data_IF_271337977816
#
_entry.id   IF_271337977816
#
_cell.length_a   1.000
_cell.length_b   1.000
_cell.length_c   1.000
_cell.angle_alpha   90.00
_cell.angle_beta   90.00
_cell.angle_gamma   90.00
#
_symmetry.space_group_name_H-M   'P 1'
#
loop_
_entity.id
_entity.type
_entity.pdbx_description
1 polymer ?
#
# COMPACT_ATOMS: atom_id res chain seq x y z
N UNK A 1 42.00 -23.91 -16.31
CA UNK A 1 43.11 -23.50 -16.35
C UNK A 1 43.45 -22.47 -15.36
N UNK A 2 44.00 -22.98 -13.71
CA UNK A 2 45.57 -23.03 -13.91
C UNK A 2 46.11 -21.74 -14.29
N UNK A 3 46.83 -21.54 -12.71
CA UNK A 3 48.07 -20.90 -12.55
C UNK A 3 48.43 -20.09 -11.93
N UNK A 4 48.19 -19.25 -10.09
CA UNK A 4 49.47 -20.11 -9.49
C UNK A 4 50.49 -19.19 -9.96
N UNK A 5 51.19 -18.33 -9.07
CA UNK A 5 52.81 -18.06 -8.48
C UNK A 5 52.91 -17.12 -7.19
N UNK A 6 52.89 -17.43 -5.89
CA UNK A 6 54.43 -17.35 -5.15
C UNK A 6 54.43 -16.13 -4.55
N UNK A 7 54.04 -16.20 -3.02
CA UNK A 7 54.89 -16.27 -2.20
C UNK A 7 56.29 -15.29 -2.20
N UNK A 8 56.57 -14.70 -1.18
CA UNK A 8 57.57 -14.06 -0.59
C UNK A 8 58.04 -14.48 0.75
N UNK A 9 58.73 -15.02 1.10
CA UNK A 9 59.02 -15.48 2.25
C UNK A 9 60.38 -14.36 2.58
N UNK A 10 60.01 -14.42 3.80
CA UNK A 10 60.57 -13.20 4.61
C UNK A 10 60.53 -13.78 6.13
N UNK A 11 61.93 -14.77 6.50
CA UNK A 11 62.45 -14.96 7.88
C UNK A 11 61.29 -14.74 9.25
N UNK A 12 61.12 -15.96 9.93
CA UNK A 12 60.54 -15.97 11.45
C UNK A 12 61.49 -15.95 12.14
N UNK A 13 61.10 -14.04 12.60
CA UNK A 13 61.30 -13.97 13.80
C UNK A 13 60.89 -14.36 14.56
N UNK A 14 61.58 -15.04 16.14
CA UNK A 14 60.77 -15.91 17.51
C UNK A 14 60.07 -14.57 18.25
N UNK A 15 58.63 -14.50 18.40
CA UNK A 15 57.90 -14.51 18.60
C UNK A 15 56.99 -15.22 19.45
N UNK A 16 57.82 -15.58 21.07
CA UNK A 16 56.78 -16.24 22.13
C UNK A 16 55.38 -15.85 22.02
N UNK A 17 54.97 -17.39 21.68
CA UNK A 17 53.00 -17.31 22.15
C UNK A 17 52.51 -16.43 23.31
N UNK A 18 52.39 -15.14 23.17
CA UNK A 18 51.79 -14.41 23.63
C UNK A 18 49.96 -15.10 23.23
N UNK A 19 49.13 -15.34 24.59
CA UNK A 19 48.08 -16.15 23.94
C UNK A 19 47.18 -14.99 23.56
N UNK A 20 46.39 -16.01 22.56
CA UNK A 20 45.01 -15.18 21.61
C UNK A 20 44.33 -14.60 22.72
N UNK A 21 44.17 -15.15 23.97
CA UNK A 21 43.06 -14.29 24.43
C UNK A 21 43.72 -12.72 25.11
N UNK A 22 45.15 -12.42 25.30
CA UNK A 22 45.66 -11.02 24.99
C UNK A 22 45.32 -10.49 23.73
N UNK A 23 45.55 -10.59 22.42
CA UNK A 23 45.73 -9.88 21.52
C UNK A 23 43.94 -9.67 21.33
N UNK A 24 42.78 -10.44 21.75
CA UNK A 24 41.28 -9.97 21.88
C UNK A 24 41.35 -9.05 22.81
N UNK A 25 41.98 -9.11 24.36
CA UNK A 25 41.55 -8.28 25.10
C UNK A 25 41.78 -6.53 24.51
N UNK A 26 43.32 -6.12 24.06
CA UNK A 26 44.16 -5.25 23.99
C UNK A 26 43.19 -4.70 22.59
N UNK A 27 42.31 -5.35 21.56
CA UNK A 27 41.64 -5.58 20.55
C UNK A 27 39.81 -4.80 21.21
N UNK A 28 39.65 -5.65 22.52
CA UNK A 28 38.18 -5.01 22.98
C UNK A 28 38.29 -3.70 24.02
N UNK A 29 39.47 -3.57 24.89
CA UNK A 29 39.89 -2.00 25.19
C UNK A 29 40.12 -0.93 24.30
N UNK A 30 40.29 -1.37 23.28
CA UNK A 30 41.12 -0.30 22.20
C UNK A 30 39.26 0.15 21.27
N UNK A 31 38.97 -0.94 21.42
CA UNK A 31 37.40 -1.05 20.24
C UNK A 31 36.30 -0.23 21.31
N UNK A 32 36.26 -0.46 22.87
CA UNK A 32 35.42 -0.08 23.76
C UNK A 32 35.39 1.33 23.70
N UNK A 33 36.09 1.96 24.08
CA UNK A 33 35.69 3.84 24.29
C UNK A 33 35.66 3.99 22.64
N UNK A 34 35.64 3.63 21.59
CA UNK A 34 35.30 4.38 20.40
C UNK A 34 33.75 4.11 20.42
N UNK A 35 33.07 2.75 20.78
CA UNK A 35 31.85 2.53 20.70
C UNK A 35 30.96 3.03 21.48
N UNK A 36 31.70 3.59 22.78
CA UNK A 36 30.90 4.33 23.69
C UNK A 36 30.98 5.41 23.28
N UNK A 37 31.84 6.29 22.51
CA UNK A 37 31.89 7.71 21.94
C UNK A 37 30.77 7.80 20.77
N UNK A 38 31.05 6.64 20.07
CA UNK A 38 29.53 6.40 18.55
C UNK A 38 28.22 6.16 19.86
N UNK A 39 28.18 5.06 20.67
CA UNK A 39 26.91 5.14 21.18
C UNK A 39 26.36 6.61 21.64
N UNK A 40 27.56 7.41 22.29
CA UNK A 40 26.66 8.57 23.01
C UNK A 40 26.61 9.79 22.06
N UNK A 41 27.27 9.57 20.41
CA UNK A 41 27.19 10.53 19.64
C UNK A 41 25.67 10.59 19.15
N UNK A 42 25.59 9.06 18.63
CA UNK A 42 24.27 8.53 18.23
C UNK A 42 23.18 8.83 19.41
N UNK A 43 23.36 8.75 20.54
CA UNK A 43 22.61 8.94 21.51
C UNK A 43 22.26 10.71 21.53
N UNK A 44 22.95 11.51 21.30
CA UNK A 44 23.08 12.67 21.78
C UNK A 44 22.33 13.23 20.22
N UNK A 45 22.98 13.04 18.97
CA UNK A 45 22.15 12.54 17.58
C UNK A 45 20.76 12.61 17.90
N UNK A 46 20.34 11.72 18.33
CA UNK A 46 19.14 11.50 18.64
C UNK A 46 18.30 12.03 19.70
N UNK A 47 18.78 12.38 20.74
CA UNK A 47 18.41 13.38 21.84
C UNK A 47 18.27 14.68 21.09
N UNK A 48 18.80 15.08 20.11
CA UNK A 48 18.40 15.93 19.63
C UNK A 48 17.85 16.33 18.49
N UNK A 49 17.24 15.44 17.65
CA UNK A 49 16.22 15.29 16.54
C UNK A 49 14.40 14.82 17.74
N UNK A 50 14.78 14.31 19.08
CA UNK A 50 13.46 14.27 19.76
C UNK A 50 12.84 16.00 19.86
N UNK A 51 13.98 16.82 20.11
CA UNK A 51 13.57 18.11 20.47
C UNK A 51 12.57 18.94 19.27
N UNK A 52 13.58 18.29 18.29
CA UNK A 52 12.51 18.80 17.09
C UNK A 52 11.52 17.64 16.37
N UNK A 53 10.58 16.93 17.26
CA UNK A 53 9.27 16.69 16.69
C UNK A 53 8.50 17.96 16.52
N UNK A 54 8.49 18.44 15.40
CA UNK A 54 7.62 19.39 14.91
C UNK A 54 6.27 19.43 15.21
N UNK A 55 5.82 19.24 16.42
CA UNK A 55 4.02 19.48 17.13
C UNK A 55 3.19 19.93 16.13
N UNK A 56 3.67 20.95 15.51
CA UNK A 56 2.78 21.63 14.22
C UNK A 56 2.42 20.71 13.21
N UNK A 57 1.54 19.70 14.08
CA UNK A 57 0.39 19.63 13.06
C UNK A 57 0.42 20.55 12.27
N UNK A 58 0.62 20.21 11.24
CA UNK A 58 -0.11 21.65 9.93
C UNK A 58 -1.90 21.41 10.00
N UNK A 59 -1.72 22.72 10.31
CA UNK A 59 -3.34 23.24 10.61
C UNK A 59 -4.38 22.63 9.03
N UNK A 60 -5.11 21.86 9.37
CA UNK A 60 -5.85 21.43 7.99
C UNK A 60 -5.99 22.44 7.59
N UNK A 61 -6.24 22.67 6.34
CA UNK A 61 -7.03 23.64 5.20
C UNK A 61 -7.73 23.21 4.61
N UNK A 62 -8.96 24.03 4.49
CA UNK A 62 -10.29 23.85 3.99
C UNK A 62 -10.38 23.65 2.35
N UNK A 63 -8.90 24.21 1.69
CA UNK A 63 -8.86 23.39 0.48
C UNK A 63 -7.70 22.94 -0.54
N UNK A 64 -7.65 22.10 -0.75
CA UNK A 64 -6.37 21.68 -1.87
C UNK A 64 -5.63 22.59 -2.06
N UNK A 65 -3.91 22.53 -2.12
CA UNK A 65 -3.74 23.69 -3.00
C UNK A 65 -4.06 23.52 -4.69
N UNK A 66 -4.16 24.44 -5.38
CA UNK A 66 -4.61 24.52 -7.02
C UNK A 66 -4.11 23.50 -8.09
N UNK A 67 -2.53 22.68 -7.96
CA UNK A 67 -2.16 21.78 -8.11
C UNK A 67 -3.50 20.21 -8.39
N UNK A 68 -3.80 20.32 -7.08
CA UNK A 68 -5.18 19.18 -7.14
C UNK A 68 -6.18 19.41 -8.46
N UNK A 69 -6.46 20.44 -8.61
CA UNK A 69 -7.40 20.54 -9.64
C UNK A 69 -7.01 19.97 -11.21
N UNK A 70 -5.67 20.51 -11.10
CA UNK A 70 -5.08 20.39 -12.96
C UNK A 70 -4.93 18.63 -12.88
N UNK A 71 -4.51 18.08 -11.77
CA UNK A 71 -4.19 16.68 -11.62
C UNK A 71 -5.53 15.59 -11.68
N UNK A 72 -6.75 16.00 -10.81
CA UNK A 72 -8.36 15.35 -10.93
C UNK A 72 -8.37 15.25 -12.42
N UNK A 73 -8.35 16.47 -13.20
CA UNK A 73 -8.83 16.15 -14.96
C UNK A 73 -7.86 15.59 -15.41
N UNK A 74 -6.62 15.28 -15.50
CA UNK A 74 -5.91 14.61 -16.18
C UNK A 74 -6.56 13.23 -15.48
N UNK A 75 -6.18 13.10 -14.39
CA UNK A 75 -7.13 11.26 -13.95
C UNK A 75 -8.00 11.05 -14.58
N UNK A 76 -9.27 12.17 -14.31
CA UNK A 76 -10.53 11.84 -14.59
C UNK A 76 -10.78 11.27 -16.48
N UNK A 77 -9.49 12.53 -16.93
CA UNK A 77 -9.67 11.89 -18.59
C UNK A 77 -8.64 10.69 -18.79
N UNK A 78 -8.19 10.20 -18.01
CA UNK A 78 -7.06 8.72 -18.05
C UNK A 78 -8.49 7.74 -17.63
N UNK A 79 -9.04 7.99 -16.74
CA UNK A 79 -10.22 6.89 -16.40
C UNK A 79 -11.45 6.50 -16.85
N UNK A 80 -11.93 8.01 -17.51
CA UNK A 80 -13.01 7.68 -18.58
C UNK A 80 -12.89 7.30 -20.00
N UNK A 81 -13.69 5.74 -20.35
CA UNK A 81 -14.21 5.66 -21.62
C UNK A 81 -15.23 6.31 -22.33
N UNK A 82 -14.93 6.75 -23.41
CA UNK A 82 -15.89 8.31 -24.15
C UNK A 82 -17.13 7.09 -24.55
N UNK A 83 -16.33 5.64 -24.69
CA UNK A 83 -17.67 4.84 -26.11
C UNK A 83 -18.06 4.30 -25.38
N UNK A 84 -17.97 3.13 -24.03
CA UNK A 84 -18.77 2.85 -23.04
C UNK A 84 -19.26 3.46 -22.13
N UNK A 85 -19.35 4.73 -22.20
CA UNK A 85 -19.34 5.50 -20.28
C UNK A 85 -19.39 5.04 -19.22
N UNK A 86 -18.58 4.45 -19.20
CA UNK A 86 -17.60 3.76 -17.94
C UNK A 86 -16.57 4.50 -17.89
N UNK A 87 -16.09 3.79 -16.31
CA UNK A 87 -14.81 3.78 -15.81
C UNK A 87 -13.67 2.51 -16.21
N UNK A 88 -12.19 3.04 -16.86
CA UNK A 88 -11.70 1.83 -17.77
C UNK A 88 -10.47 1.14 -17.14
N UNK A 89 -9.94 0.16 -17.05
CA UNK A 89 -8.47 -1.07 -16.92
C UNK A 89 -7.79 0.38 -15.92
N UNK A 90 -7.53 1.55 -16.13
CA UNK A 90 -6.52 1.82 -15.36
C UNK A 90 -7.13 2.79 -14.56
N UNK A 91 -8.25 3.20 -14.35
CA UNK A 91 -9.52 3.32 -12.84
C UNK A 91 -9.09 2.00 -12.08
N UNK A 92 -9.49 0.53 -12.63
CA UNK A 92 -9.50 0.04 -11.71
C UNK A 92 -8.53 -0.26 -10.78
N UNK A 93 -7.38 -0.42 -12.15
CA UNK A 93 -5.66 -0.58 -11.21
C UNK A 93 -5.42 0.44 -10.60
N UNK A 94 -6.17 1.87 -10.20
CA UNK A 94 -5.71 2.95 -9.68
C UNK A 94 -6.34 2.57 -8.20
N UNK A 95 -7.52 2.13 -8.34
CA UNK A 95 -8.29 2.03 -7.42
C UNK A 95 -7.47 0.69 -6.46
N UNK A 96 -7.21 -0.39 -7.08
CA UNK A 96 -6.51 -1.80 -6.79
C UNK A 96 -5.08 -0.90 -5.79
N UNK A 97 -4.10 0.26 -6.51
CA UNK A 97 -3.26 0.38 -6.14
C UNK A 97 -3.19 1.44 -5.08
N UNK A 98 -4.16 1.91 -4.77
CA UNK A 98 -4.48 2.91 -3.52
C UNK A 98 -4.41 1.89 -2.38
N UNK A 99 -5.43 0.88 -2.16
CA UNK A 99 -5.09 -0.53 -1.64
C UNK A 99 -3.78 -1.32 -1.41
N UNK A 100 -3.12 -1.05 -2.46
CA UNK A 100 -2.05 -1.91 -2.13
C UNK A 100 -0.71 -1.56 -1.46
N UNK A 101 -0.64 -0.25 -1.60
CA UNK A 101 0.65 1.01 -0.75
C UNK A 101 -0.02 0.78 0.22
N UNK A 102 -1.74 1.37 1.06
CA UNK A 102 -2.11 1.12 2.16
C UNK A 102 -1.90 -0.20 2.63
N UNK A 103 -2.25 -1.07 2.38
CA UNK A 103 -2.99 -2.41 2.98
C UNK A 103 -1.43 -3.25 3.55
N UNK A 104 -0.19 -2.89 2.82
CA UNK A 104 1.14 -3.52 3.69
C UNK A 104 1.38 -2.64 4.83
N UNK A 105 0.60 -1.99 5.45
CA UNK A 105 0.86 -1.53 6.72
C UNK A 105 -0.39 -2.80 7.83
N UNK A 106 0.25 -2.24 9.41
CA UNK A 106 -0.56 -3.00 10.65
C UNK A 106 0.10 -2.20 11.73
N UNK A 107 -1.36 -2.17 13.27
CA UNK A 107 -1.21 -1.74 13.85
C UNK A 107 0.83 -1.91 14.82
N UNK A 108 0.90 -3.44 14.83
CA UNK A 108 2.05 -3.69 15.09
C UNK A 108 3.79 -2.84 14.22
N UNK A 109 3.66 -2.92 13.25
CA UNK A 109 4.34 -1.73 12.10
C UNK A 109 5.16 -0.40 13.04
N UNK A 110 4.39 0.39 13.87
CA UNK A 110 4.85 1.47 13.95
C UNK A 110 4.19 2.02 12.66
N UNK A 111 5.60 2.85 12.05
CA UNK A 111 5.45 4.07 11.02
C UNK A 111 5.97 3.36 9.90
N UNK A 112 6.05 2.10 9.77
CA UNK A 112 6.40 1.18 8.69
C UNK A 112 5.41 0.89 7.72
N UNK A 113 5.54 1.04 6.29
CA UNK A 113 4.35 1.18 5.65
C UNK A 113 3.32 1.46 5.59
N UNK A 114 2.05 1.21 4.57
CA UNK A 114 0.76 2.34 4.67
C UNK A 114 0.81 3.05 3.28
N UNK A 115 -0.28 3.88 3.72
CA UNK A 115 0.20 4.88 2.43
C UNK A 115 0.64 5.85 2.21
N UNK A 116 2.14 5.62 1.93
CA UNK A 116 3.34 5.97 1.96
C UNK A 116 3.87 6.17 0.82
N UNK A 117 3.76 5.69 -0.16
CA UNK A 117 4.29 5.50 -1.58
C UNK A 117 5.08 4.80 -1.55
N UNK A 118 5.45 3.72 -0.62
CA UNK A 118 6.61 2.74 -0.90
C UNK A 118 6.28 1.84 -1.78
N UNK A 119 5.32 1.45 -2.01
CA UNK A 119 4.66 0.59 -3.91
C UNK A 119 5.53 0.84 -4.64
N UNK A 120 5.80 2.18 -5.09
CA UNK A 120 5.85 2.61 -6.15
C UNK A 120 7.66 3.12 -5.44
N UNK A 121 7.96 3.54 -4.82
CA UNK A 121 8.85 4.12 -4.31
C UNK A 121 10.19 3.64 -3.85
N UNK A 122 10.14 2.26 -3.23
CA UNK A 122 10.53 0.69 -2.58
C UNK A 122 11.81 0.80 -3.47
N UNK A 123 13.31 0.95 -2.68
CA UNK A 123 14.17 1.08 -3.41
C UNK A 123 14.59 -0.66 -4.17
N UNK A 124 15.08 -0.42 -5.46
CA UNK A 124 14.78 -1.32 -6.24
C UNK A 124 13.49 -1.91 -7.08
N UNK A 125 12.36 -1.29 -6.57
CA UNK A 125 11.13 -1.17 -6.87
C UNK A 125 10.61 -2.26 -6.24
N UNK A 126 11.23 -3.19 -5.32
CA UNK A 126 11.18 -4.57 -4.00
C UNK A 126 9.31 -4.69 -4.12
N UNK A 127 8.21 -3.96 -3.95
CA UNK A 127 7.15 -3.97 -3.61
C UNK A 127 6.33 -4.38 -5.20
N UNK A 128 6.72 -3.31 -5.86
CA UNK A 128 6.14 -3.90 -7.38
C UNK A 128 6.61 -4.97 -8.10
N UNK A 129 7.68 -5.66 -7.03
CA UNK A 129 8.41 -6.84 -8.01
C UNK A 129 7.77 -8.38 -7.52
N UNK A 130 6.88 -7.88 -5.88
CA UNK A 130 6.25 -9.01 -5.64
C UNK A 130 5.07 -9.04 -6.35
N UNK A 131 4.85 -10.91 -6.17
CA UNK A 131 4.03 -11.33 -6.67
C UNK A 131 2.20 -10.84 -6.75
N UNK A 132 2.05 -10.86 -5.15
CA UNK A 132 1.04 -9.69 -5.12
C UNK A 132 0.65 -8.55 -5.56
N UNK A 133 1.38 -7.88 -6.21
CA UNK A 133 1.66 -6.36 -6.72
C UNK A 133 1.32 -6.63 -8.30
N UNK A 134 1.55 -7.73 -8.94
CA UNK A 134 1.58 -8.14 -10.25
C UNK A 134 0.19 -7.44 -11.20
N UNK A 135 0.66 -6.90 -11.95
CA UNK A 135 -0.43 -5.78 -12.94
C UNK A 135 -0.64 -4.48 -12.34
N UNK A 136 0.21 -4.06 -11.47
CA UNK A 136 0.26 -3.19 -11.06
C UNK A 136 1.27 -2.14 -11.50
N UNK A 137 2.50 -2.58 -12.26
CA UNK A 137 3.44 -1.82 -13.11
C UNK A 137 2.90 -0.38 -13.98
N UNK A 138 1.55 -0.76 -14.63
CA UNK A 138 1.58 -0.21 -15.67
C UNK A 138 1.10 1.40 -15.32
N UNK A 139 -0.23 0.94 -14.28
CA UNK A 139 -0.73 2.64 -13.52
C UNK A 139 0.46 2.98 -12.63
N UNK A 140 1.08 2.33 -11.84
CA UNK A 140 2.27 3.36 -11.61
C UNK A 140 3.33 3.84 -12.13
N UNK A 141 3.17 3.16 -13.26
CA UNK A 141 4.77 4.51 -14.12
C UNK A 141 3.71 5.49 -14.72
N UNK A 142 2.27 5.36 -14.66
CA UNK A 142 1.54 6.73 -15.22
C UNK A 142 1.19 7.64 -14.51
N UNK A 143 1.26 6.78 -12.92
CA UNK A 143 1.01 8.10 -11.79
C UNK A 143 2.66 8.55 -11.10
N UNK A 144 3.47 7.76 -11.01
CA UNK A 144 4.93 8.66 -11.35
C UNK A 144 5.28 9.53 -12.33
N UNK A 145 4.90 9.22 -13.69
CA UNK A 145 5.31 10.14 -14.64
C UNK A 145 4.10 11.53 -14.48
N UNK A 146 2.94 11.30 -13.87
CA UNK A 146 1.79 12.30 -13.43
C UNK A 146 2.35 13.12 -12.46
N UNK A 147 3.14 12.72 -11.67
CA UNK A 147 3.71 13.42 -10.24
C UNK A 147 5.04 13.91 -10.85
N UNK A 148 6.03 13.62 -11.24
CA UNK A 148 7.15 14.29 -11.94
C UNK A 148 6.36 15.32 -12.68
N UNK A 149 5.06 15.76 -13.38
CA UNK A 149 4.97 16.34 -14.17
C UNK A 149 4.71 17.86 -12.84
N UNK A 150 3.53 17.43 -12.25
CA UNK A 150 3.03 18.35 -11.37
C UNK A 150 4.02 18.92 -10.22
N UNK A 151 4.49 18.23 -10.00
CA UNK A 151 5.82 18.45 -8.46
C UNK A 151 6.97 19.26 -8.98
N UNK A 152 6.52 20.56 -8.47
CA UNK A 152 7.16 21.49 -7.94
C UNK A 152 7.83 22.25 -6.77
N UNK A 153 8.86 22.64 -6.29
CA UNK A 153 9.10 22.77 -5.31
C UNK A 153 8.05 24.34 -4.52
N UNK A 154 7.54 24.95 -5.31
CA UNK A 154 6.24 25.73 -4.48
C UNK A 154 4.95 24.88 -4.64
N UNK A 155 4.90 24.08 -5.39
CA UNK A 155 3.92 23.31 -4.87
C UNK A 155 4.34 21.54 -5.24
N UNK A 156 4.87 21.00 -4.14
CA UNK A 156 5.27 19.65 -3.84
C UNK A 156 4.03 18.73 -3.67
N UNK A 157 4.44 17.55 -4.80
CA UNK A 157 3.53 16.88 -4.65
C UNK A 157 3.94 15.23 -4.40
N UNK A 158 3.81 14.58 -3.41
CA UNK A 158 4.18 13.24 -2.95
C UNK A 158 3.84 11.99 -3.87
N UNK A 159 4.43 11.27 -4.02
CA UNK A 159 3.51 9.97 -4.82
C UNK A 159 2.28 9.33 -3.56
N UNK A 160 3.13 9.17 -2.30
CA UNK A 160 1.87 9.00 -1.65
C UNK A 160 0.47 9.31 -1.69
N UNK A 161 0.79 10.69 -2.04
CA UNK A 161 -0.61 11.61 -1.73
C UNK A 161 -1.22 11.41 -3.28
N UNK A 162 -0.45 11.71 -4.72
CA UNK A 162 -0.92 11.08 -5.55
C UNK A 162 -1.82 9.64 -5.81
N UNK A 163 -1.35 8.46 -4.94
CA UNK A 163 -1.47 7.20 -5.35
C UNK A 163 -2.98 7.69 -3.94
N UNK A 164 -3.29 7.95 -3.22
CA UNK A 164 -4.62 7.73 -3.00
C UNK A 164 -5.63 8.92 -3.69
N UNK A 165 -4.92 10.19 -4.01
CA UNK A 165 -6.09 10.68 -4.47
C UNK A 165 -6.42 10.36 -5.84
N UNK A 166 -4.88 9.69 -6.85
CA UNK A 166 -5.67 8.53 -7.53
C UNK A 166 -6.87 7.79 -7.33
N UNK A 167 -6.76 7.19 -6.88
CA UNK A 167 -7.85 5.85 -6.09
C UNK A 167 -9.33 6.65 -6.48
N UNK A 168 -9.43 7.58 -5.43
CA UNK A 168 -10.34 8.40 -5.03
C UNK A 168 -11.04 9.43 -6.56
N UNK A 169 -10.34 9.66 -7.17
CA UNK A 169 -10.86 9.73 -8.15
C UNK A 169 -10.91 9.08 -9.58
N UNK A 170 -10.50 7.71 -9.60
CA UNK A 170 -10.95 6.70 -10.15
C UNK A 170 -12.32 6.02 -9.67
N UNK A 171 -12.71 6.11 -8.63
CA UNK A 171 -13.87 5.43 -7.91
C UNK A 171 -15.24 6.73 -8.31
N UNK A 172 -14.88 8.36 -7.81
CA UNK A 172 -15.95 8.88 -8.60
C UNK A 172 -16.08 9.37 -10.15
N UNK A 173 -15.15 8.42 -11.18
CA UNK A 173 -14.90 8.90 -12.00
C UNK A 173 -15.99 7.41 -12.73
N UNK A 174 -16.16 6.33 -11.84
CA UNK A 174 -17.15 5.13 -11.99
C UNK A 174 -18.55 5.50 -11.82
N UNK A 175 -19.27 5.41 -12.97
CA UNK A 175 -20.94 5.73 -12.48
C UNK A 175 -21.26 4.82 -11.52
N UNK A 176 -21.49 5.56 -10.39
CA UNK A 176 -22.19 5.38 -9.52
C UNK A 176 -21.24 6.04 -8.10
N UNK A 177 -19.96 5.86 -8.29
CA UNK A 177 -19.01 6.33 -7.71
C UNK A 177 -19.14 7.57 -6.50
N UNK A 178 -19.08 7.19 -5.07
CA UNK A 178 -19.14 8.24 -4.23
C UNK A 178 -18.25 9.85 -4.31
N UNK A 179 -18.33 10.71 -4.01
CA UNK A 179 -17.02 11.52 -3.73
C UNK A 179 -16.73 11.22 -2.08
N UNK A 180 -15.38 10.76 -2.01
CA UNK A 180 -14.73 10.47 -1.00
C UNK A 180 -13.65 11.63 -0.88
N UNK A 181 -13.72 11.73 0.80
CA UNK A 181 -12.98 12.96 1.49
C UNK A 181 -11.51 12.66 1.37
N UNK A 182 -10.67 13.26 0.51
CA UNK A 182 -9.14 12.93 0.34
C UNK A 182 -8.13 14.18 1.22
N UNK A 183 -7.67 13.54 2.30
CA UNK A 183 -6.37 14.29 2.78
C UNK A 183 -5.10 13.97 1.50
N UNK A 184 -4.81 15.50 2.05
CA UNK A 184 -3.00 15.89 1.58
C UNK A 184 -2.38 16.22 2.47
N UNK A 185 -0.71 15.54 2.36
CA UNK A 185 0.29 16.01 3.51
C UNK A 185 1.12 14.72 3.77
N UNK A 186 1.07 13.37 3.06
CA UNK A 186 1.62 11.98 3.14
C UNK A 186 3.02 12.39 2.82
N UNK A 187 3.92 11.96 3.60
CA UNK A 187 5.40 11.50 3.08
C UNK A 187 5.79 10.58 2.21
N UNK A 188 6.54 10.46 1.49
CA UNK A 188 7.32 9.65 0.57
C UNK A 188 7.90 8.72 1.20
N UNK A 189 7.98 7.54 0.95
CA UNK A 189 8.98 6.55 2.05
C UNK A 189 9.62 5.59 0.82
N UNK A 190 10.97 5.43 0.93
CA UNK A 190 11.62 4.57 0.33
C UNK A 190 11.69 2.97 0.91
N UNK A 191 10.99 2.98 1.85
CA UNK A 191 11.43 1.38 2.55
C UNK A 191 10.31 0.86 2.30
N UNK A 192 10.49 -0.64 1.89
CA UNK A 192 9.73 -1.34 1.56
C UNK A 192 8.81 -1.80 1.83
N UNK A 193 7.62 -1.73 2.22
CA UNK A 193 6.77 -2.16 3.49
C UNK A 193 6.96 -4.15 3.91
N UNK A 194 6.49 -4.70 4.86
CA UNK A 194 6.94 -5.51 5.45
C UNK A 194 6.09 -6.97 4.24
N UNK A 195 6.30 -7.67 4.12
CA UNK A 195 6.47 -8.89 3.04
C UNK A 195 4.64 -9.56 4.11
N UNK A 196 3.84 -9.89 3.24
CA UNK A 196 2.75 -11.34 4.07
C UNK A 196 1.68 -10.18 4.68
N UNK A 197 1.52 -9.06 4.31
CA UNK A 197 0.18 -7.99 4.91
C UNK A 197 -0.66 -7.98 3.91
N UNK A 198 -0.46 -8.49 2.66
CA UNK A 198 -1.62 -7.84 1.75
C UNK A 198 -2.26 -9.22 1.53
N UNK A 199 -3.74 -9.31 1.24
CA UNK A 199 -4.29 -10.47 1.82
C UNK A 199 -4.50 -11.40 0.69
N UNK A 200 -4.18 -12.61 0.45
CA UNK A 200 -3.99 -13.74 -0.47
C UNK A 200 -5.61 -14.00 -0.92
N UNK A 201 -5.84 -14.37 -1.88
CA UNK A 201 -7.23 -14.54 -3.26
C UNK A 201 -7.79 -16.29 -2.43
N UNK A 202 -6.84 -16.86 -1.74
CA UNK A 202 -6.87 -18.13 -1.52
C UNK A 202 -7.11 -18.68 0.13
N UNK A 203 -6.32 -17.47 1.44
CA UNK A 203 -6.80 -17.32 2.32
C UNK A 203 -7.95 -17.50 2.83
N UNK A 204 -8.06 -18.36 3.83
CA UNK A 204 -9.66 -18.75 4.99
C UNK A 204 -9.97 -17.31 5.29
N UNK A 205 -10.92 -17.22 5.24
CA UNK A 205 -12.08 -15.85 5.85
C UNK A 205 -11.75 -15.40 7.01
N UNK A 206 -11.44 -16.72 8.48
CA UNK A 206 -10.93 -16.21 9.55
C UNK A 206 -9.20 -15.12 9.59
N UNK A 207 -8.38 -15.87 8.82
CA UNK A 207 -7.66 -15.32 8.41
C UNK A 207 -7.30 -13.88 8.10
N UNK A 208 -7.97 -13.46 6.93
CA UNK A 208 -8.49 -12.23 5.74
C UNK A 208 -9.23 -11.36 6.87
N UNK A 209 -10.20 -11.70 7.76
CA UNK A 209 -10.22 -11.09 8.68
C UNK A 209 -9.82 -10.64 9.60
N UNK A 210 -8.94 -11.49 10.43
CA UNK A 210 -8.13 -11.18 11.16
C UNK A 210 -7.03 -10.42 10.77
N UNK A 211 -6.01 -9.84 9.23
CA UNK A 211 -5.52 -9.83 8.93
C UNK A 211 -5.94 -7.68 8.91
N UNK A 212 -7.50 -7.85 8.94
CA UNK A 212 -8.00 -6.58 8.62
C UNK A 212 -8.19 -5.88 9.67
N UNK A 213 -8.82 -7.15 10.91
CA UNK A 213 -9.07 -6.38 12.13
C UNK A 213 -7.08 -5.70 13.35
N UNK A 214 -6.11 -6.48 12.48
CA UNK A 214 -4.89 -6.13 12.93
C UNK A 214 -4.49 -4.73 11.96
N UNK A 215 -5.27 -4.16 10.95
CA UNK A 215 -5.26 -3.08 10.40
C UNK A 215 -6.53 -1.56 11.00
N UNK A 216 -7.06 -2.37 11.84
CA UNK A 216 -8.66 -1.49 12.61
C UNK A 216 -9.47 -2.03 12.31
N UNK A 217 -9.56 -2.42 10.84
CA UNK A 217 -11.06 -2.44 10.06
C UNK A 217 -11.72 -3.32 10.75
N UNK A 218 -13.81 -3.33 10.98
CA UNK A 218 -14.13 -4.00 11.46
C UNK A 218 -14.70 -4.60 10.29
N UNK A 219 -15.95 -5.78 10.74
CA UNK A 219 -16.41 -6.27 9.73
C UNK A 219 -16.91 -5.40 9.03
N UNK A 220 -17.72 -4.75 8.78
CA UNK A 220 -18.49 -3.53 8.20
C UNK A 220 -17.65 -3.07 7.15
N UNK A 221 -16.62 -2.56 7.71
CA UNK A 221 -15.38 -1.95 6.92
C UNK A 221 -14.92 -2.65 5.79
N UNK A 222 -14.72 -3.78 6.32
CA UNK A 222 -14.32 -4.63 5.39
C UNK A 222 -15.21 -5.09 4.32
N UNK A 223 -16.36 -6.01 4.92
CA UNK A 223 -17.34 -5.99 3.97
C UNK A 223 -17.32 -4.64 2.93
N UNK A 224 -17.92 -3.63 3.31
CA UNK A 224 -18.21 -2.54 2.63
C UNK A 224 -16.28 -2.09 1.34
N UNK A 225 -15.19 -2.38 1.89
CA UNK A 225 -14.36 -2.51 1.10
C UNK A 225 -14.11 -3.02 0.01
N UNK A 226 -14.67 -4.82 -0.01
CA UNK A 226 -14.67 -5.35 -0.77
C UNK A 226 -15.54 -5.17 -1.93
N UNK A 227 -16.58 -4.44 -1.64
CA UNK A 227 -17.49 -3.69 -2.60
C UNK A 227 -16.83 -3.23 -4.01
N UNK A 228 -14.91 -2.68 -3.74
CA UNK A 228 -14.57 -2.25 -4.47
C UNK A 228 -14.63 -3.12 -5.87
N UNK A 229 -14.64 -4.48 -5.86
CA UNK A 229 -15.12 -5.40 -6.90
C UNK A 229 -16.24 -5.55 -7.62
N UNK A 230 -17.07 -4.64 -7.47
CA UNK A 230 -17.93 -4.37 -8.38
C UNK A 230 -16.97 -3.68 -9.32
N UNK A 231 -15.89 -2.90 -9.17
CA UNK A 231 -15.17 -2.47 -10.80
C UNK A 231 -14.18 -3.05 -10.56
N UNK A 232 -14.12 -4.24 -10.76
CA UNK A 232 -12.56 -5.12 -10.76
C UNK A 232 -12.87 -6.16 -12.29
N UNK A 233 -11.54 -6.55 -12.48
CA UNK A 233 -11.52 -7.89 -13.31
C UNK A 233 -9.69 -8.68 -12.93
N UNK A 234 -9.96 -9.46 -13.06
CA UNK A 234 -8.97 -10.51 -12.16
C UNK A 234 -7.72 -10.71 -13.93
N UNK A 235 -6.53 -11.17 -13.33
CA UNK A 235 -5.76 -11.72 -14.44
C UNK A 235 -4.49 -12.63 -13.89
N UNK A 236 -5.04 -12.85 -12.70
CA UNK A 236 -3.36 -13.29 -12.08
C UNK A 236 -3.73 -15.03 -11.02
N UNK A 237 -5.59 -14.95 -11.05
CA UNK A 237 -5.72 -16.17 -10.47
C UNK A 237 -5.88 -17.66 -10.98
N UNK A 238 -5.41 -18.58 -11.08
CA UNK A 238 -5.28 -19.63 -11.93
C UNK A 238 -6.35 -20.51 -12.33
N UNK A 239 -7.32 -20.42 -11.89
CA UNK A 239 -8.47 -21.47 -11.85
C UNK A 239 -9.55 -20.31 -12.61
N UNK A 240 -9.41 -19.18 -12.35
CA UNK A 240 -10.19 -17.44 -13.09
C UNK A 240 -9.56 -17.49 -14.61
N UNK A 241 -10.35 -17.25 -15.80
CA UNK A 241 -10.01 -16.74 -17.04
C UNK A 241 -9.46 -15.26 -16.77
N UNK A 242 -8.37 -14.91 -17.30
CA UNK A 242 -7.32 -13.64 -18.11
C UNK A 242 -8.96 -12.61 -18.27
N UNK A 243 -8.99 -11.73 -17.49
CA UNK A 243 -9.51 -10.65 -17.92
C UNK A 243 -10.96 -10.57 -17.28
N UNK A 244 -11.34 -12.07 -16.17
CA UNK A 244 -12.69 -12.01 -15.73
C UNK A 244 -13.03 -10.98 -14.99
N UNK A 245 -14.51 -11.05 -15.19
CA UNK A 245 -14.96 -10.09 -13.97
C UNK A 245 -15.70 -10.28 -13.27
N UNK A 246 -15.92 -9.98 -11.62
CA UNK A 246 -16.24 -10.13 -10.76
C UNK A 246 -17.75 -10.12 -10.01
N UNK A 247 -18.29 -9.10 -10.93
CA UNK A 247 -19.84 -9.07 -11.11
C UNK A 247 -19.98 -8.63 -12.28
N UNK A 248 -21.33 -8.75 -12.80
CA UNK A 248 -22.33 -8.59 -14.13
C UNK A 248 -21.84 -7.29 -14.87
N UNK A 249 -21.83 -6.02 -14.27
CA UNK A 249 -21.35 -4.30 -14.70
C UNK A 249 -20.37 -3.97 -14.03
N UNK A 250 -19.10 -4.47 -14.40
CA UNK A 250 -17.69 -3.88 -14.17
C UNK A 250 -17.54 -2.51 -14.53
N UNK A 251 -17.52 -1.87 -15.12
CA UNK A 251 -17.19 -0.39 -15.06
C UNK A 251 -18.23 0.49 -15.04
N UNK A 252 -19.31 0.04 -13.81
CA UNK A 252 -19.79 0.99 -12.48
C UNK A 252 -19.51 0.41 -11.37
N UNK A 253 -19.86 1.47 -10.61
CA UNK A 253 -19.61 1.22 -9.40
C UNK A 253 -20.60 1.39 -8.30
N UNK A 254 -21.51 -0.06 -8.39
CA UNK A 254 -23.08 -0.02 -7.72
C UNK A 254 -23.00 -1.55 -6.70
N UNK A 255 -23.94 -1.89 -6.48
CA UNK A 255 -23.94 -2.90 -5.57
C UNK A 255 -23.88 -4.63 -6.35
N UNK A 256 -23.79 -4.87 -7.33
CA UNK A 256 -24.31 -6.14 -8.41
C UNK A 256 -23.40 -7.06 -7.79
N UNK A 257 -22.06 -6.61 -7.35
CA UNK A 257 -21.02 -7.75 -6.50
C UNK A 257 -21.44 -8.25 -5.62
N UNK A 258 -22.68 -7.61 -4.59
CA UNK A 258 -22.75 -8.27 -3.34
C UNK A 258 -23.67 -9.48 -3.96
N UNK A 259 -24.89 -9.39 -4.56
CA UNK A 259 -25.61 -10.29 -5.12
C UNK A 259 -24.97 -11.16 -6.24
N UNK A 260 -24.30 -10.82 -7.31
CA UNK A 260 -23.29 -11.89 -7.94
C UNK A 260 -22.40 -12.50 -7.45
N UNK A 261 -21.76 -12.31 -6.14
CA UNK A 261 -20.48 -13.46 -5.21
C UNK A 261 -21.93 -14.37 -4.90
N UNK A 262 -22.53 -13.97 -4.26
CA UNK A 262 -23.88 -14.78 -3.47
C UNK A 262 -24.18 -15.72 -4.48
N UNK A 263 -24.66 -15.65 -5.95
CA UNK A 263 -25.51 -16.36 -6.72
C UNK A 263 -25.24 -16.21 -8.06
N UNK A 264 -23.96 -16.43 -8.75
CA UNK A 264 -22.92 -16.19 -9.51
C UNK A 264 -23.49 -16.24 -11.06
N UNK A 265 -24.30 -15.13 -11.53
CA UNK A 265 -24.82 -15.20 -12.97
C UNK A 265 -23.53 -16.43 -13.99
N UNK A 266 -23.85 -16.32 -15.17
CA UNK A 266 -23.05 -16.72 -16.51
C UNK A 266 -22.12 -15.77 -16.36
N UNK A 267 -20.57 -15.84 -17.31
CA UNK A 267 -20.42 -14.65 -16.98
C UNK A 267 -19.27 -14.38 -16.02
N UNK A 268 -19.85 -14.51 -14.67
CA UNK A 268 -18.95 -13.76 -13.53
C UNK A 268 -18.32 -14.74 -13.02
N UNK A 269 -17.21 -14.64 -12.22
CA UNK A 269 -16.10 -15.49 -11.71
C UNK A 269 -15.76 -15.32 -10.05
N UNK A 270 -16.55 -15.28 -9.33
CA UNK A 270 -16.07 -15.23 -7.84
C UNK A 270 -14.80 -15.71 -7.49
N UNK A 271 -14.14 -14.71 -6.58
CA UNK A 271 -12.63 -14.67 -6.13
C UNK A 271 -12.86 -15.91 -5.04
N UNK A 272 -12.04 -16.78 -4.64
CA UNK A 272 -12.55 -17.68 -3.54
C UNK A 272 -12.51 -16.65 -2.40
N UNK A 273 -11.34 -15.80 -1.98
CA UNK A 273 -11.69 -15.04 -0.82
C UNK A 273 -13.00 -14.47 -0.79
N UNK A 274 -13.52 -14.24 -1.29
CA UNK A 274 -14.83 -13.14 -1.71
C UNK A 274 -15.39 -14.16 -1.26
N UNK A 275 -15.95 -15.56 -2.11
CA UNK A 275 -16.31 -16.25 -1.52
C UNK A 275 -16.95 -16.57 -0.06
N UNK A 276 -15.53 -17.01 0.68
CA UNK A 276 -15.11 -17.41 1.72
C UNK A 276 -15.72 -16.14 2.65
N UNK A 277 -15.38 -15.13 3.10
CA UNK A 277 -15.90 -13.66 3.38
C UNK A 277 -17.40 -13.57 3.42
N UNK A 278 -17.80 -13.46 2.59
CA UNK A 278 -19.59 -13.29 1.68
C UNK A 278 -20.18 -14.95 2.83
N UNK A 279 -19.42 -15.99 3.13
CA UNK A 279 -20.04 -16.89 4.43
C UNK A 279 -19.35 -16.95 5.73
N UNK A 280 -18.26 -15.79 5.83
CA UNK A 280 -17.79 -15.80 7.51
C UNK A 280 -18.89 -15.25 8.49
N UNK A 281 -19.32 -15.59 9.90
CA UNK A 281 -20.02 -15.21 10.42
C UNK A 281 -20.22 -13.69 10.76
N UNK A 282 -19.59 -13.17 10.94
CA UNK A 282 -19.21 -11.51 11.17
C UNK A 282 -19.49 -10.72 9.68
N UNK A 283 -18.43 -11.12 8.71
CA UNK A 283 -18.54 -10.58 7.76
C UNK A 283 -19.65 -10.78 6.79
N UNK A 284 -19.61 -12.15 6.28
CA UNK A 284 -20.87 -12.16 5.96
C UNK A 284 -22.15 -11.65 6.14
N UNK A 285 -22.39 -11.25 7.31
CA UNK A 285 -23.77 -10.58 7.96
C UNK A 285 -23.88 -9.49 7.36
N UNK A 286 -22.51 -8.46 7.52
CA UNK A 286 -22.38 -6.43 6.85
C UNK A 286 -22.45 -6.72 5.40
N UNK A 287 -21.58 -8.59 4.59
CA UNK A 287 -21.85 -8.61 3.26
C UNK A 287 -23.01 -8.72 2.51
N UNK A 288 -24.15 -9.05 2.80
CA UNK A 288 -25.43 -9.73 2.65
C UNK A 288 -25.97 -8.24 3.18
N UNK A 289 -26.00 -7.09 3.80
CA UNK A 289 -26.81 -6.14 4.18
C UNK A 289 -26.26 -5.32 3.02
N UNK A 290 -25.38 -5.60 1.98
CA UNK A 290 -25.27 -4.58 1.07
C UNK A 290 -26.21 -5.04 -0.24
N UNK A 291 -26.45 -6.03 -0.49
CA UNK A 291 -27.23 -6.39 -1.24
C UNK A 291 -28.52 -5.42 -1.87
N UNK A 292 -29.08 -4.67 -2.82
CA UNK A 292 -29.72 -3.51 -3.05
C UNK A 292 -29.37 -2.65 -2.11
N UNK A 293 -28.64 -2.02 -1.79
CA UNK A 293 -28.45 -0.91 -0.75
C UNK A 293 -27.44 0.19 -0.94
N UNK A 294 -27.41 0.41 -2.27
CA UNK A 294 -26.42 1.39 -2.77
C UNK A 294 -26.11 2.72 -1.83
N UNK A 295 -27.35 3.52 -1.33
CA UNK A 295 -26.64 4.66 -0.55
C UNK A 295 -25.96 3.94 0.89
N UNK A 296 -26.70 2.71 1.53
CA UNK A 296 -25.67 2.22 2.60
C UNK A 296 -24.17 1.90 2.34
N UNK A 297 -23.89 1.15 1.53
CA UNK A 297 -22.54 0.90 0.92
C UNK A 297 -21.48 1.85 0.19
N UNK A 298 -22.01 2.99 -0.55
CA UNK A 298 -21.20 4.18 -0.84
C UNK A 298 -21.17 5.09 0.64
N UNK A 299 -21.97 5.24 1.47
CA UNK A 299 -21.41 5.93 2.87
C UNK A 299 -20.28 5.15 3.49
N UNK A 300 -20.93 3.62 3.29
CA UNK A 300 -20.27 3.09 4.17
C UNK A 300 -18.46 2.61 3.61
N UNK A 301 -18.99 2.19 2.02
CA UNK A 301 -17.11 2.57 1.49
C UNK A 301 -16.60 3.63 1.67
N UNK A 302 -17.00 4.76 1.41
CA UNK A 302 -16.57 6.07 1.78
C UNK A 302 -16.07 6.17 3.00
N UNK A 303 -16.53 6.08 4.09
CA UNK A 303 -15.92 5.91 5.52
C UNK A 303 -14.99 5.19 5.49
N UNK A 304 -15.09 4.01 5.55
CA UNK A 304 -14.00 3.60 5.00
C UNK A 304 -12.34 3.56 4.44
N UNK A 305 -13.04 3.83 3.38
CA UNK A 305 -11.54 4.58 2.60
C UNK A 305 -11.09 5.88 3.29
N UNK A 306 -11.82 6.71 3.46
CA UNK A 306 -11.15 7.56 4.02
C UNK A 306 -10.82 7.98 5.65
N UNK A 307 -11.63 7.10 6.24
CA UNK A 307 -10.84 7.24 7.78
C UNK A 307 -9.46 6.39 8.18
N UNK A 308 -9.78 4.98 7.57
CA UNK A 308 -8.80 3.89 7.60
C UNK A 308 -7.54 3.67 7.06
N UNK A 309 -7.80 3.93 5.85
CA UNK A 309 -6.76 4.05 4.93
C UNK A 309 -5.76 6.37 5.19
N UNK A 310 -6.37 6.44 6.24
CA UNK A 310 -5.78 8.01 7.07
C UNK A 310 -5.10 7.87 7.94
N UNK A 311 -6.43 6.87 8.98
CA UNK A 311 -5.35 6.39 10.41
C UNK A 311 -3.84 5.47 10.19
N UNK A 312 -3.65 5.32 9.29
CA UNK A 312 -2.12 4.47 9.08
C UNK A 312 -1.43 5.93 9.00
N UNK A 313 -1.78 7.09 8.67
CA UNK A 313 -0.85 8.35 8.53
C UNK A 313 -0.71 8.87 9.88
N UNK A 314 -2.07 8.93 10.58
CA UNK A 314 -1.78 9.72 11.62
C UNK A 314 -1.23 9.19 13.10
N UNK A 315 -0.80 7.87 12.41
CA UNK A 315 0.27 7.47 13.84
C UNK A 315 1.15 7.32 13.36
N UNK A 316 1.64 7.82 12.28
CA UNK A 316 3.38 8.53 11.37
C UNK A 316 3.46 9.85 11.81
#
# INVERSE_FOLDING_TARGET
MLLSNAVILLAVGSVQATSFTEYISDTYDHLKPRVAETYESISTRAAGTYNTINTKLFARKDSCPPVWTSIAAELKTMYWDPATKQCNDDARAAIREAFHDCGAWQKSNGLVGGCDGSLILSVGNDELLRGENNGLQDISTKLLALQQKYNKSSTPVSVADLIQFSGNIAVVTCPGGPQIKTYIGRRDSSVPAPPGLLPDVHAPAADLYKLFQDKGFDAKELAALLGAHSTSKTFHVPEIPVGAQQDTTPGLWDVKYYQDTLTPPQGVFVLPSDKALAAHPEVGKEFKGFVGGQGKWTGDFAKAQSDRLHESDSEI
#
